data_IF_338319037792
#
_entry.id   IF_338319037792
#
_cell.length_a   1.000
_cell.length_b   1.000
_cell.length_c   1.000
_cell.angle_alpha   90.00
_cell.angle_beta   90.00
_cell.angle_gamma   90.00
#
_symmetry.space_group_name_H-M   'P 1'
#
loop_
_entity.id
_entity.type
_entity.pdbx_description
1 polymer ?
#
# COMPACT_ATOMS: atom_id res chain seq x y z
N UNK A 1 -4.63 -36.85 -1.38
CA UNK A 1 -4.66 -35.32 -1.17
C UNK A 1 -3.69 -34.69 -1.58
N UNK A 2 -3.48 -33.26 -2.65
CA UNK A 2 -2.48 -32.91 -3.61
C UNK A 2 -1.83 -32.46 -2.45
N UNK A 3 -0.62 -33.27 -2.77
CA UNK A 3 0.68 -32.95 -2.00
C UNK A 3 1.63 -31.55 -2.77
N UNK A 4 1.43 -31.48 -3.94
CA UNK A 4 1.58 -29.96 -5.12
C UNK A 4 0.80 -28.99 -4.16
N UNK A 5 -0.53 -29.15 -4.68
CA UNK A 5 -0.78 -27.74 -3.71
C UNK A 5 -0.95 -27.51 -2.05
N UNK A 6 -0.62 -28.56 -1.82
CA UNK A 6 -0.14 -27.99 -0.48
C UNK A 6 1.62 -27.24 -0.24
N UNK A 7 2.27 -27.55 -0.53
CA UNK A 7 3.59 -27.66 -1.23
C UNK A 7 3.82 -25.87 -1.76
N UNK A 8 2.60 -25.85 -2.68
CA UNK A 8 2.63 -24.35 -3.76
C UNK A 8 2.13 -22.92 -2.50
N UNK A 9 0.79 -23.48 -1.56
CA UNK A 9 0.15 -22.88 -0.77
C UNK A 9 1.40 -22.46 0.44
N UNK A 10 2.09 -23.00 0.66
CA UNK A 10 2.84 -23.27 2.07
C UNK A 10 4.16 -22.01 1.54
N UNK A 11 4.65 -22.22 0.22
CA UNK A 11 5.55 -21.27 -0.60
C UNK A 11 4.84 -19.96 -0.02
N UNK A 12 4.02 -19.95 -0.87
CA UNK A 12 3.25 -18.11 -0.73
C UNK A 12 3.04 -17.53 0.76
N UNK A 13 2.81 -18.65 1.59
CA UNK A 13 2.51 -18.08 3.10
C UNK A 13 4.14 -17.75 3.37
N UNK A 14 4.90 -18.85 3.26
CA UNK A 14 6.48 -18.19 3.77
C UNK A 14 7.32 -16.99 2.84
N UNK A 15 6.78 -16.78 1.82
CA UNK A 15 7.17 -15.49 1.18
C UNK A 15 6.64 -14.55 2.04
N UNK A 16 5.52 -14.14 2.33
CA UNK A 16 4.80 -13.76 2.75
C UNK A 16 5.29 -13.09 4.42
N UNK A 17 5.94 -14.33 5.02
CA UNK A 17 6.16 -14.48 6.70
C UNK A 17 8.00 -13.57 6.47
N UNK A 18 8.76 -13.54 5.47
CA UNK A 18 9.77 -13.07 5.11
C UNK A 18 9.57 -11.70 5.44
N UNK A 19 8.92 -11.00 4.88
CA UNK A 19 8.23 -9.45 4.83
C UNK A 19 8.26 -8.79 6.03
N UNK A 20 8.99 -7.59 6.14
CA UNK A 20 9.29 -6.70 7.22
C UNK A 20 8.21 -6.42 8.06
N UNK A 21 7.32 -6.56 7.26
CA UNK A 21 5.68 -6.06 8.16
C UNK A 21 5.37 -7.50 8.74
N UNK A 22 5.53 -8.51 8.11
CA UNK A 22 5.15 -9.83 9.04
C UNK A 22 6.13 -9.78 10.45
N UNK A 23 7.29 -9.34 10.10
CA UNK A 23 8.56 -9.85 10.91
C UNK A 23 7.93 -8.54 12.44
N UNK A 24 7.76 -7.30 12.09
CA UNK A 24 6.97 -6.50 13.02
C UNK A 24 6.04 -6.47 13.62
N UNK A 25 4.95 -7.51 13.14
CA UNK A 25 3.85 -7.73 13.72
C UNK A 25 4.35 -9.11 14.45
N UNK A 26 4.54 -9.90 14.20
CA UNK A 26 5.06 -10.77 15.58
C UNK A 26 6.07 -10.51 16.28
N UNK A 27 6.80 -9.29 16.24
CA UNK A 27 7.51 -8.98 17.28
C UNK A 27 6.33 -8.28 18.36
N UNK A 28 5.34 -7.35 17.83
CA UNK A 28 4.67 -6.96 18.50
C UNK A 28 3.28 -7.54 19.28
N UNK A 29 3.05 -8.37 18.55
CA UNK A 29 2.09 -9.79 18.50
C UNK A 29 1.97 -11.25 18.69
N UNK A 30 2.85 -11.54 19.88
CA UNK A 30 3.28 -12.87 20.38
C UNK A 30 1.66 -14.08 19.83
N UNK A 31 2.41 -14.97 19.61
CA UNK A 31 0.79 -15.55 19.25
C UNK A 31 -0.29 -15.47 20.70
N UNK A 32 0.15 -15.54 21.84
CA UNK A 32 -0.25 -15.97 22.90
C UNK A 32 -1.37 -14.90 23.84
N UNK A 33 -0.67 -13.55 22.66
CA UNK A 33 -1.59 -12.42 23.13
C UNK A 33 -2.49 -11.64 22.50
N UNK A 34 -2.79 -12.47 21.19
CA UNK A 34 -3.16 -12.41 19.94
C UNK A 34 -5.40 -12.75 20.41
N UNK A 35 -5.41 -11.54 20.58
CA UNK A 35 -6.87 -10.89 20.26
C UNK A 35 -8.00 -11.22 19.28
N UNK A 36 -8.98 -12.34 19.84
CA UNK A 36 -9.50 -13.31 18.45
C UNK A 36 -10.62 -11.94 17.42
N UNK A 37 -11.20 -10.96 18.28
CA UNK A 37 -12.02 -9.71 17.52
C UNK A 37 -11.44 -8.94 16.79
N UNK A 38 -9.60 -9.07 16.91
CA UNK A 38 -9.08 -8.63 16.31
C UNK A 38 -8.42 -9.04 15.07
N UNK A 39 -8.65 -10.70 15.11
CA UNK A 39 -8.05 -11.45 14.04
C UNK A 39 -8.84 -10.90 12.09
N UNK A 40 -9.24 -10.27 12.14
CA UNK A 40 -9.79 -9.39 10.81
C UNK A 40 -9.60 -8.16 10.66
N UNK A 41 -8.51 -7.75 11.07
CA UNK A 41 -8.19 -6.59 11.43
C UNK A 41 -6.39 -6.19 11.55
N UNK A 42 -6.02 -6.23 13.07
CA UNK A 42 -4.53 -6.04 13.31
C UNK A 42 -3.64 -6.83 14.20
N UNK A 43 -4.89 -8.36 14.15
CA UNK A 43 -3.74 -9.46 14.32
C UNK A 43 -4.86 -10.92 13.57
N UNK A 44 -3.61 -10.61 12.36
CA UNK A 44 -4.04 -11.42 11.17
C UNK A 44 -3.73 -12.73 11.48
N UNK A 45 -4.12 -14.09 11.27
CA UNK A 45 -4.40 -15.33 11.28
C UNK A 45 -3.90 -15.52 9.92
N UNK A 46 -2.82 -16.51 9.91
CA UNK A 46 -2.43 -17.05 8.70
C UNK A 46 -3.07 -18.40 8.23
N UNK A 47 -3.46 -18.20 7.11
CA UNK A 47 -4.45 -19.12 6.59
C UNK A 47 -3.87 -20.59 6.29
N UNK A 48 -4.57 -21.64 6.79
CA UNK A 48 -3.66 -23.05 7.18
C UNK A 48 -3.74 -23.41 5.58
N UNK A 49 -2.85 -23.82 5.15
CA UNK A 49 -2.86 -24.12 4.02
C UNK A 49 -2.92 -25.81 3.96
N UNK A 50 -3.50 -26.64 4.42
CA UNK A 50 -4.24 -27.89 4.40
C UNK A 50 -5.35 -27.68 3.74
N UNK A 51 -6.44 -26.75 4.49
CA UNK A 51 -7.92 -27.13 4.06
C UNK A 51 -8.43 -27.20 2.57
N UNK A 52 -9.39 -27.96 2.32
CA UNK A 52 -9.89 -28.19 0.53
C UNK A 52 -10.97 -27.11 0.64
N UNK A 53 -9.85 -26.19 -0.41
CA UNK A 53 -10.49 -24.68 -0.92
C UNK A 53 -10.21 -25.04 -2.35
N UNK A 54 -11.14 -24.19 -3.26
CA UNK A 54 -10.84 -23.86 -4.47
C UNK A 54 -9.62 -23.05 -4.92
N UNK A 55 -9.09 -23.11 -5.66
CA UNK A 55 -8.11 -21.77 -6.09
C UNK A 55 -8.14 -20.56 -5.84
N UNK A 56 -9.71 -20.28 -6.15
CA UNK A 56 -10.10 -18.88 -6.28
C UNK A 56 -10.69 -18.64 -4.70
N UNK A 57 -10.92 -19.26 -3.60
CA UNK A 57 -11.20 -19.16 -2.47
C UNK A 57 -10.16 -19.21 -1.71
N UNK A 58 -8.85 -19.95 -1.90
CA UNK A 58 -7.61 -19.55 -1.28
C UNK A 58 -6.92 -18.18 -1.46
N UNK A 59 -7.28 -17.87 -3.06
CA UNK A 59 -6.48 -17.24 -2.86
C UNK A 59 -6.57 -15.51 -2.49
N UNK A 60 -8.56 -15.36 -2.41
CA UNK A 60 -8.99 -14.38 -1.96
C UNK A 60 -8.74 -14.51 -0.06
N UNK A 61 -8.96 -15.96 0.34
CA UNK A 61 -7.89 -15.87 1.59
C UNK A 61 -6.56 -15.60 1.96
N UNK A 62 -5.82 -15.54 0.88
CA UNK A 62 -4.34 -14.75 0.98
C UNK A 62 -4.47 -13.79 1.24
N UNK A 63 -4.39 -13.33 -0.27
CA UNK A 63 -5.03 -12.02 -0.40
C UNK A 63 -5.54 -11.03 0.77
N UNK A 64 -6.62 -11.47 1.24
CA UNK A 64 -7.25 -10.48 2.51
C UNK A 64 -6.11 -10.72 3.20
N UNK A 65 -5.34 -11.53 3.80
CA UNK A 65 -4.21 -12.36 5.31
C UNK A 65 -2.76 -10.85 4.92
N UNK A 66 -2.84 -10.92 3.42
CA UNK A 66 -1.32 -10.21 2.89
C UNK A 66 -2.06 -8.82 3.12
N UNK A 67 -3.03 -8.46 2.72
CA UNK A 67 -3.62 -6.86 2.65
C UNK A 67 -3.37 -6.91 4.57
N UNK A 68 -3.94 -7.49 5.68
CA UNK A 68 -3.61 -7.40 7.34
C UNK A 68 -2.11 -7.10 7.64
N UNK A 69 -1.18 -8.17 6.81
CA UNK A 69 0.07 -8.26 7.03
C UNK A 69 0.45 -6.74 6.85
N UNK A 70 0.28 -6.37 5.46
CA UNK A 70 0.82 -5.32 5.24
C UNK A 70 0.46 -3.88 6.00
N UNK A 71 -0.68 -3.85 6.97
CA UNK A 71 -0.62 -2.53 7.80
C UNK A 71 0.27 -2.39 8.46
N UNK A 72 0.91 -3.67 9.29
CA UNK A 72 2.30 -3.33 10.20
C UNK A 72 3.25 -2.70 9.14
N UNK A 73 3.38 -2.27 7.82
CA UNK A 73 4.63 -1.51 7.52
C UNK A 73 4.34 -0.21 7.31
N UNK A 74 3.53 0.40 8.26
CA UNK A 74 2.63 1.54 8.56
C UNK A 74 3.35 1.84 10.00
N UNK A 75 3.47 0.88 11.31
CA UNK A 75 3.97 0.95 12.45
C UNK A 75 5.39 1.98 12.23
N UNK A 76 5.94 2.56 13.04
CA UNK A 76 7.42 2.80 13.15
C UNK A 76 8.47 2.39 14.16
N UNK A 77 8.98 1.88 14.15
CA UNK A 77 10.13 1.27 14.72
C UNK A 77 10.13 1.86 16.27
N UNK A 78 9.81 2.80 16.23
CA UNK A 78 9.71 3.57 17.71
C UNK A 78 8.22 3.31 18.46
N UNK A 79 7.26 2.64 17.92
CA UNK A 79 5.74 2.28 18.10
C UNK A 79 5.98 0.77 18.84
N UNK A 80 6.75 -0.14 18.07
CA UNK A 80 6.85 -1.23 17.81
C UNK A 80 6.74 -1.86 19.54
N UNK A 81 7.73 -1.00 20.65
CA UNK A 81 7.88 -1.68 22.15
C UNK A 81 6.30 -1.03 22.56
N UNK A 82 6.16 0.23 21.83
CA UNK A 82 4.91 1.14 22.92
C UNK A 82 3.86 -0.37 22.60
N UNK A 83 3.31 -0.50 21.62
CA UNK A 83 2.25 -1.31 21.30
C UNK A 83 2.31 -2.65 21.92
N UNK A 84 3.61 -3.15 21.85
CA UNK A 84 4.08 -4.37 22.62
C UNK A 84 3.37 -4.42 24.36
N UNK A 85 4.17 -3.27 24.80
CA UNK A 85 3.68 -3.01 26.29
C UNK A 85 1.57 -3.12 26.22
N UNK A 86 1.70 -1.84 25.69
CA UNK A 86 -0.51 -1.98 25.65
C UNK A 86 -1.28 -3.73 25.38
N UNK A 87 -0.42 -4.38 24.84
CA UNK A 87 -1.02 -5.66 24.70
C UNK A 87 -0.81 -6.05 25.80
N UNK A 88 0.08 -5.94 26.83
CA UNK A 88 0.77 -7.17 27.29
C UNK A 88 0.03 -6.39 29.04
N UNK A 89 -0.43 -5.25 28.97
CA UNK A 89 -1.60 -4.11 29.62
C UNK A 89 -2.50 -3.95 29.49
N UNK A 90 -3.10 -5.75 28.55
CA UNK A 90 -4.66 -5.74 28.37
C UNK A 90 -5.24 -4.03 27.88
N UNK A 91 -4.22 -3.22 27.08
CA UNK A 91 -5.30 -1.65 26.78
C UNK A 91 -4.98 -2.16 25.46
N UNK A 92 -6.17 -2.60 25.07
CA UNK A 92 -6.45 -3.36 23.64
C UNK A 92 -7.26 -1.91 22.63
N UNK A 93 -7.97 -1.16 23.66
CA UNK A 93 -8.48 -0.11 22.71
C UNK A 93 -7.71 1.32 21.99
N UNK A 94 -6.47 1.12 23.42
CA UNK A 94 -5.68 2.18 23.12
C UNK A 94 -4.40 1.67 22.21
N UNK A 95 -4.32 0.58 21.92
CA UNK A 95 -3.45 -0.33 20.76
C UNK A 95 -4.09 0.08 19.76
N UNK A 96 -5.46 -0.48 19.42
CA UNK A 96 -5.82 0.33 18.01
C UNK A 96 -6.18 1.32 18.01
N UNK A 97 -6.34 2.29 18.40
CA UNK A 97 -5.96 3.45 17.97
C UNK A 97 -4.64 3.90 17.73
N UNK A 98 -3.26 3.56 18.17
CA UNK A 98 -2.12 3.60 18.04
C UNK A 98 -1.89 3.38 16.60
N UNK A 99 -2.22 1.99 16.37
CA UNK A 99 -2.40 1.14 14.84
C UNK A 99 -3.34 2.06 14.27
N UNK A 100 -4.37 2.43 14.08
CA UNK A 100 -5.33 3.59 13.19
C UNK A 100 -4.74 4.65 13.34
N UNK A 101 -3.59 5.28 14.09
CA UNK A 101 -3.39 6.83 13.70
C UNK A 101 -2.80 6.66 12.83
N UNK A 102 -1.63 5.28 12.57
CA UNK A 102 -0.77 5.17 11.51
C UNK A 102 -0.89 4.66 10.26
N UNK A 103 -1.84 5.28 10.28
CA UNK A 103 -2.75 5.25 8.66
C UNK A 103 -1.60 6.28 7.73
N UNK A 104 -1.03 6.02 7.21
CA UNK A 104 -0.13 6.66 6.36
C UNK A 104 -1.20 8.08 5.60
N UNK A 105 -0.49 9.27 6.60
CA UNK A 105 -1.13 10.85 6.16
C UNK A 105 -0.63 10.62 4.63
N UNK A 106 -1.08 9.85 3.13
CA UNK A 106 -1.18 10.82 1.66
C UNK A 106 -1.26 12.04 2.08
N UNK A 107 -1.95 12.76 3.20
CA UNK A 107 -2.12 14.01 3.01
C UNK A 107 -0.77 14.58 3.81
N UNK A 108 0.39 14.68 2.72
CA UNK A 108 0.71 15.70 2.95
C UNK A 108 2.40 15.97 2.22
N UNK A 109 2.68 14.89 1.09
CA UNK A 109 3.51 15.16 -0.06
C UNK A 109 2.68 15.38 -1.01
N UNK A 110 2.63 16.52 -1.82
CA UNK A 110 1.92 17.19 -2.43
C UNK A 110 3.16 16.54 -4.11
N UNK A 111 3.13 15.45 -4.46
CA UNK A 111 3.65 14.50 -5.21
C UNK A 111 3.90 15.52 -6.53
N UNK A 112 2.96 16.30 -6.77
CA UNK A 112 2.85 16.99 -8.37
C UNK A 112 3.70 18.52 -7.76
N UNK A 113 3.95 19.15 -6.52
CA UNK A 113 4.32 20.37 -6.33
C UNK A 113 6.03 19.92 -6.20
N UNK A 114 5.83 18.94 -5.62
CA UNK A 114 7.98 18.46 -5.03
C UNK A 114 8.51 17.83 -6.46
N UNK A 115 7.17 17.23 -7.81
CA UNK A 115 8.05 16.77 -9.17
C UNK A 115 8.32 18.10 -9.54
N UNK A 116 7.45 19.44 -9.85
CA UNK A 116 7.76 20.41 -10.53
C UNK A 116 8.52 21.64 -9.84
N UNK A 117 8.58 21.36 -8.44
CA UNK A 117 9.27 22.89 -7.66
C UNK A 117 10.67 22.08 -7.06
N UNK A 118 10.79 20.92 -6.82
CA UNK A 118 11.96 20.50 -5.73
C UNK A 118 12.38 18.98 -6.31
N UNK A 119 13.07 19.06 -7.44
CA UNK A 119 13.77 18.26 -8.30
C UNK A 119 15.07 17.48 -7.31
N UNK A 120 14.60 17.17 -5.82
CA UNK A 120 15.77 16.69 -5.48
C UNK A 120 15.98 14.81 -5.66
N UNK A 121 16.61 13.78 -5.04
CA UNK A 121 16.31 12.85 -5.33
C UNK A 121 16.14 12.11 -3.67
N UNK A 122 15.50 12.65 -3.07
CA UNK A 122 15.13 12.00 -1.99
C UNK A 122 13.21 11.77 -2.19
N UNK A 123 12.62 12.26 -3.07
CA UNK A 123 11.31 11.33 -3.45
C UNK A 123 11.53 9.46 -4.08
N UNK A 124 12.34 9.00 -2.70
CA UNK A 124 12.52 7.59 -2.89
C UNK A 124 11.43 6.41 -3.21
N UNK A 125 9.83 7.29 -3.63
CA UNK A 125 8.81 6.13 -3.96
C UNK A 125 8.71 6.57 -5.89
N UNK A 126 8.58 4.98 -6.18
CA UNK A 126 8.57 4.73 -7.63
C UNK A 126 6.32 5.67 -7.93
N UNK A 127 6.60 6.17 -8.53
CA UNK A 127 5.23 7.12 -9.34
C UNK A 127 4.65 6.32 -10.15
N UNK A 128 3.26 6.14 -10.15
CA UNK A 128 2.40 6.25 -11.54
C UNK A 128 1.54 7.15 -11.83
N UNK A 129 1.69 7.35 -12.89
CA UNK A 129 0.31 8.39 -13.49
C UNK A 129 -0.63 7.48 -14.00
N UNK A 130 -1.26 8.27 -13.49
CA UNK A 130 -2.86 7.34 -14.04
C UNK A 130 -3.37 7.97 -14.74
N UNK A 131 -3.81 7.31 -16.07
CA UNK A 131 -3.90 7.95 -17.04
C UNK A 131 -5.69 7.93 -16.83
N UNK A 132 -6.15 9.13 -17.86
CA UNK A 132 -7.64 9.61 -17.76
C UNK A 132 -8.52 8.94 -17.93
N UNK A 133 -8.43 7.94 -18.69
CA UNK A 133 -9.64 6.41 -19.43
C UNK A 133 -9.31 4.98 -18.19
N UNK A 134 -8.52 5.45 -17.11
CA UNK A 134 -8.64 4.52 -16.25
C UNK A 134 -9.25 4.59 -15.19
N UNK A 135 -10.98 4.24 -14.95
CA UNK A 135 -11.23 4.17 -13.73
C UNK A 135 -11.00 3.74 -12.06
N UNK A 136 -10.28 2.70 -12.14
CA UNK A 136 -9.90 1.93 -11.21
C UNK A 136 -9.63 2.58 -10.13
N UNK A 137 -9.07 2.30 -9.10
CA UNK A 137 -8.05 2.50 -7.92
C UNK A 137 -6.78 1.74 -8.22
N UNK A 138 -5.33 2.66 -8.34
CA UNK A 138 -4.14 1.91 -8.24
C UNK A 138 -3.82 2.26 -6.76
N UNK A 139 -4.35 1.23 -5.93
CA UNK A 139 -3.63 1.13 -4.27
C UNK A 139 -2.40 -0.08 -4.49
N UNK A 140 -1.28 0.19 -5.07
CA UNK A 140 -0.14 -0.81 -4.58
C UNK A 140 0.41 -0.05 -4.16
N UNK A 141 0.87 -0.79 -2.39
CA UNK A 141 1.79 -0.08 -1.55
C UNK A 141 2.85 0.21 -1.98
N UNK A 142 3.66 1.64 -1.93
CA UNK A 142 4.70 2.06 -2.00
C UNK A 142 4.47 2.82 -3.57
N UNK A 143 3.81 2.69 -4.11
CA UNK A 143 3.46 4.18 -5.28
C UNK A 143 2.78 4.88 -5.34
N UNK A 144 2.90 5.90 -5.40
CA UNK A 144 2.48 7.58 -5.37
C UNK A 144 2.18 7.43 -6.95
N UNK A 145 0.59 7.88 -6.82
CA UNK A 145 -0.04 7.87 -7.87
C UNK A 145 -0.56 9.25 -8.15
N UNK A 146 -0.74 10.09 -8.96
CA UNK A 146 -0.69 10.73 -9.69
C UNK A 146 -1.55 10.88 -10.90
N UNK A 147 -2.58 11.33 -10.73
CA UNK A 147 -3.29 11.51 -12.15
C UNK A 147 -2.89 12.42 -13.08
N UNK A 148 -3.08 11.78 -14.72
CA UNK A 148 -3.00 12.46 -15.45
C UNK A 148 -2.50 13.95 -16.11
N UNK A 149 -4.05 14.16 -16.05
CA UNK A 149 -5.25 15.00 -16.06
C UNK A 149 -4.61 16.05 -14.79
N UNK A 150 -4.52 15.89 -13.66
CA UNK A 150 -3.99 16.68 -12.50
C UNK A 150 -2.71 16.91 -12.73
N UNK A 151 -1.76 16.43 -12.86
CA UNK A 151 -0.46 16.71 -13.28
C UNK A 151 -0.37 17.77 -14.57
N UNK A 152 -0.98 17.55 -15.82
CA UNK A 152 -1.08 18.40 -16.50
C UNK A 152 -1.60 19.72 -16.66
N UNK A 153 -2.38 19.93 -15.72
CA UNK A 153 -3.38 21.27 -15.17
C UNK A 153 -2.36 21.93 -14.28
N UNK A 154 -1.37 21.39 -13.19
CA UNK A 154 -0.60 21.96 -12.42
C UNK A 154 0.81 22.05 -13.11
N UNK A 155 1.31 21.29 -14.66
CA UNK A 155 2.27 22.17 -15.11
C UNK A 155 2.18 22.99 -16.31
N UNK A 156 0.75 23.85 -16.55
CA UNK A 156 0.80 24.05 -17.54
C UNK A 156 1.51 25.75 -17.59
N UNK A 157 1.81 26.32 -16.28
CA UNK A 157 2.46 27.20 -15.62
C UNK A 157 3.93 27.46 -16.05
N UNK A 158 4.58 25.80 -15.91
CA UNK A 158 6.17 25.60 -16.24
C UNK A 158 6.11 25.29 -17.61
N UNK A 159 5.32 25.03 -18.38
CA UNK A 159 5.02 24.35 -19.79
C UNK A 159 5.53 25.64 -20.95
N UNK A 160 4.74 26.87 -20.34
CA UNK A 160 5.64 28.32 -20.95
C UNK A 160 6.81 28.63 -21.71
N UNK A 161 7.59 28.18 -20.41
CA UNK A 161 9.67 28.38 -20.23
C UNK A 161 9.84 27.13 -21.41
N UNK A 162 9.13 26.22 -21.69
CA UNK A 162 9.55 25.35 -22.55
C UNK A 162 9.91 25.97 -24.32
N UNK A 163 10.79 24.95 -24.85
CA UNK A 163 10.56 25.28 -26.58
C UNK A 163 9.13 25.26 -27.07
N UNK A 164 9.07 26.22 -28.47
CA UNK A 164 7.47 26.18 -28.26
C UNK A 164 6.99 25.16 -29.09
N UNK A 165 7.63 24.40 -30.44
CA UNK A 165 7.54 23.61 -30.90
C UNK A 165 7.39 21.74 -29.86
N UNK A 166 8.52 21.57 -29.01
CA UNK A 166 8.37 21.25 -28.16
C UNK A 166 6.46 21.05 -27.31
N UNK A 167 6.31 22.45 -26.89
CA UNK A 167 4.85 22.78 -26.38
C UNK A 167 3.68 22.52 -27.38
N UNK A 168 3.73 23.06 -28.81
CA UNK A 168 2.43 23.03 -29.65
C UNK A 168 2.42 21.32 -29.85
N UNK A 169 3.59 20.47 -29.80
CA UNK A 169 3.40 19.43 -29.91
C UNK A 169 2.88 18.28 -28.69
N UNK A 170 3.29 18.57 -27.88
CA UNK A 170 2.78 18.32 -25.78
C UNK A 170 1.39 18.45 -26.27
N UNK A 171 0.71 19.89 -26.37
CA UNK A 171 -0.48 20.37 -26.67
C UNK A 171 -1.11 19.34 -27.24
N UNK A 172 -0.74 19.34 -28.49
CA UNK A 172 -1.44 18.90 -29.72
C UNK A 172 -1.82 17.01 -29.02
N UNK A 173 -1.13 16.34 -28.21
CA UNK A 173 -1.19 15.22 -28.14
C UNK A 173 -2.00 14.38 -26.74
N UNK A 174 -2.44 15.95 -25.84
CA UNK A 174 -3.03 16.03 -25.37
C UNK A 174 -4.49 16.56 -24.84
N UNK A 175 -5.02 17.92 -25.93
CA UNK A 175 -5.95 18.57 -26.01
C UNK A 175 -6.80 17.64 -27.42
N UNK A 176 -6.18 16.61 -28.10
CA UNK A 176 -6.55 16.00 -29.14
C UNK A 176 -7.48 14.80 -28.75
N UNK A 177 -6.64 14.04 -27.25
CA UNK A 177 -7.18 12.93 -26.43
C UNK A 177 -8.82 12.71 -25.88
N UNK A 178 -8.39 14.46 -25.13
CA UNK A 178 -9.63 14.88 -24.18
C UNK A 178 -10.56 15.48 -24.65
N UNK A 179 -11.52 15.46 -25.96
CA UNK A 179 -12.16 16.30 -26.08
C UNK A 179 -13.36 14.98 -27.45
N UNK A 180 -13.15 13.89 -26.65
CA UNK A 180 -14.18 12.71 -26.82
C UNK A 180 -14.81 12.77 -25.80
N UNK A 181 -15.76 13.54 -25.32
CA UNK A 181 -16.89 13.06 -24.41
C UNK A 181 -18.43 13.33 -25.12
#
# INVERSE_FOLDING_TARGET
MDERRHLSRLKAINLTKLQESYKKYTKVVPKETRVKHLSNSWHPHTPDYRVNLSNSLWNKKLSNWRKQVHKWSYINESEVELLSNKLKQGKIEEFVSVCEGNKFDSAKLDVCYHLLNNHNSELFYPIIYKPSWFSGEISENNFQTLGEAEFISNSELTLSDLDKDFKNKFMSLYTSNYKAS
#
